data_IF_470433379112
#
_entry.id   IF_470433379112
#
_cell.length_a   1.000
_cell.length_b   1.000
_cell.length_c   1.000
_cell.angle_alpha   90.00
_cell.angle_beta   90.00
_cell.angle_gamma   90.00
#
_symmetry.space_group_name_H-M   'P 1'
#
loop_
_entity.id
_entity.type
_entity.pdbx_description
1 polymer ?
#
# COMPACT_ATOMS: atom_id res chain seq x y z
N UNK A 1 -31.53 -74.88 -26.88
CA UNK A 1 -32.08 -73.80 -27.62
C UNK A 1 -31.77 -72.69 -26.78
N UNK A 2 -30.86 -72.20 -27.50
CA UNK A 2 -30.18 -70.98 -27.52
C UNK A 2 -30.80 -69.75 -27.46
N UNK A 3 -30.67 -68.73 -25.99
CA UNK A 3 -30.56 -67.60 -26.52
C UNK A 3 -29.08 -66.16 -25.45
N UNK A 4 -28.85 -65.34 -26.16
CA UNK A 4 -27.78 -65.11 -25.52
C UNK A 4 -28.08 -63.62 -24.83
N UNK A 5 -27.85 -63.06 -23.99
CA UNK A 5 -27.87 -61.69 -23.17
C UNK A 5 -26.63 -61.25 -23.16
N UNK A 6 -26.63 -60.45 -24.43
CA UNK A 6 -25.32 -59.28 -24.33
C UNK A 6 -25.83 -57.88 -24.30
N UNK A 7 -25.14 -56.97 -23.79
CA UNK A 7 -25.39 -55.87 -23.26
C UNK A 7 -25.63 -55.15 -22.59
N UNK A 8 -24.91 -55.07 -21.17
CA UNK A 8 -25.05 -53.58 -20.45
C UNK A 8 -23.19 -53.38 -19.73
N UNK A 9 -22.83 -53.49 -20.68
CA UNK A 9 -21.00 -52.97 -20.70
C UNK A 9 -20.86 -51.45 -21.26
N UNK A 10 -21.14 -50.31 -21.25
CA UNK A 10 -21.57 -49.41 -21.88
C UNK A 10 -21.66 -47.73 -21.92
N UNK A 11 -21.75 -47.94 -20.51
CA UNK A 11 -22.61 -46.10 -19.96
C UNK A 11 -21.78 -46.12 -18.45
N UNK A 12 -20.93 -46.37 -18.34
CA UNK A 12 -20.16 -46.06 -16.56
C UNK A 12 -19.27 -45.30 -17.21
N UNK A 13 -18.62 -45.26 -18.15
CA UNK A 13 -17.28 -44.82 -18.27
C UNK A 13 -17.03 -43.10 -19.30
N UNK A 14 -18.40 -42.90 -19.31
CA UNK A 14 -18.35 -41.11 -20.04
C UNK A 14 -18.68 -40.20 -18.35
N UNK A 15 -18.37 -40.03 -17.34
CA UNK A 15 -18.44 -39.52 -15.66
C UNK A 15 -17.31 -39.19 -15.60
N UNK A 16 -15.98 -39.66 -15.22
CA UNK A 16 -15.10 -39.22 -15.35
C UNK A 16 -13.99 -38.34 -15.99
N UNK A 17 -14.13 -37.34 -16.86
CA UNK A 17 -13.20 -36.98 -17.34
C UNK A 17 -14.00 -35.17 -17.42
N UNK A 18 -15.06 -35.06 -16.80
CA UNK A 18 -15.32 -33.62 -16.52
C UNK A 18 -14.74 -33.14 -14.61
N UNK A 19 -14.10 -33.49 -14.42
CA UNK A 19 -13.83 -33.12 -13.21
C UNK A 19 -12.18 -32.33 -12.85
N UNK A 20 -11.31 -31.96 -14.04
CA UNK A 20 -10.07 -32.17 -13.04
C UNK A 20 -9.61 -30.85 -13.99
N UNK A 21 -10.73 -29.90 -14.79
CA UNK A 21 -10.08 -28.36 -15.36
C UNK A 21 -10.15 -27.88 -14.34
N UNK A 22 -10.70 -27.81 -13.31
CA UNK A 22 -11.33 -26.11 -12.62
C UNK A 22 -10.65 -25.70 -11.24
N UNK A 23 -8.70 -26.25 -11.51
CA UNK A 23 -7.95 -26.02 -10.43
C UNK A 23 -6.74 -25.12 -10.80
N UNK A 24 -6.86 -24.53 -11.73
CA UNK A 24 -5.72 -24.00 -12.46
C UNK A 24 -6.21 -22.52 -12.77
N UNK A 25 -6.78 -21.73 -11.75
CA UNK A 25 -7.08 -20.30 -12.37
C UNK A 25 -6.86 -19.29 -11.20
N UNK A 26 -6.19 -19.77 -10.14
CA UNK A 26 -5.80 -18.82 -9.24
C UNK A 26 -4.34 -18.26 -8.87
N UNK A 27 -3.73 -18.31 -10.03
CA UNK A 27 -2.15 -18.04 -9.96
C UNK A 27 -2.37 -16.62 -10.59
N UNK A 28 -2.78 -15.32 -10.20
CA UNK A 28 -2.73 -14.00 -10.71
C UNK A 28 -1.98 -13.35 -9.30
N UNK A 29 -0.76 -13.39 -9.47
CA UNK A 29 0.37 -12.50 -9.17
C UNK A 29 0.27 -12.18 -7.84
N UNK A 30 0.89 -13.59 -7.42
CA UNK A 30 1.89 -13.10 -6.12
C UNK A 30 3.11 -12.74 -6.65
N UNK A 31 3.76 -12.09 -6.92
CA UNK A 31 5.04 -11.59 -6.19
C UNK A 31 5.24 -11.71 -5.32
N UNK A 32 6.22 -13.31 -5.07
CA UNK A 32 6.16 -14.06 -4.02
C UNK A 32 6.99 -13.11 -2.66
N UNK A 33 6.33 -11.84 -2.18
CA UNK A 33 6.51 -10.94 -1.02
C UNK A 33 5.72 -11.45 -0.15
N UNK A 34 6.48 -11.42 1.29
CA UNK A 34 5.04 -11.95 2.28
C UNK A 34 4.55 -10.66 2.53
N UNK A 35 3.65 -10.80 2.84
CA UNK A 35 2.37 -9.42 2.72
C UNK A 35 2.97 -8.36 4.30
N UNK A 36 2.79 -7.21 3.79
CA UNK A 36 2.76 -6.31 5.44
C UNK A 36 2.43 -6.70 6.62
N UNK A 37 3.42 -7.06 7.31
CA UNK A 37 2.71 -6.63 8.82
C UNK A 37 2.76 -4.80 9.56
N UNK A 38 1.74 -5.16 9.47
CA UNK A 38 1.70 -3.11 10.33
C UNK A 38 2.32 -3.24 11.89
N UNK A 39 1.91 -4.08 12.21
CA UNK A 39 2.31 -4.40 13.87
C UNK A 39 4.11 -4.46 14.16
N UNK A 40 5.19 -4.71 13.26
CA UNK A 40 6.19 -4.79 12.99
C UNK A 40 6.38 -3.87 12.30
N UNK A 41 6.09 -2.78 11.64
CA UNK A 41 5.71 -2.00 10.76
C UNK A 41 5.91 -0.74 11.81
N UNK A 42 4.99 -0.11 12.66
CA UNK A 42 5.11 0.23 13.85
C UNK A 42 6.27 0.47 14.37
N UNK A 43 6.60 -0.48 15.03
CA UNK A 43 7.61 -1.09 15.92
C UNK A 43 8.87 -0.67 15.24
N UNK A 44 9.18 -1.42 14.23
CA UNK A 44 10.46 -0.59 13.28
C UNK A 44 10.26 0.59 12.95
N UNK A 45 9.31 1.24 12.98
CA UNK A 45 9.08 2.82 12.95
C UNK A 45 9.70 3.59 13.81
N UNK A 46 9.28 3.23 15.00
CA UNK A 46 9.53 3.62 16.46
C UNK A 46 11.10 3.50 16.70
N UNK A 47 11.57 2.65 16.37
CA UNK A 47 12.53 2.13 16.85
C UNK A 47 13.78 3.20 15.75
N UNK A 48 13.73 2.87 14.88
CA UNK A 48 14.63 3.35 13.28
C UNK A 48 14.35 4.84 12.80
N UNK A 49 12.64 5.32 12.44
CA UNK A 49 12.49 6.32 12.41
C UNK A 49 11.88 7.75 12.83
N UNK A 50 11.43 7.30 14.26
CA UNK A 50 10.82 8.09 15.34
C UNK A 50 12.14 9.10 15.89
N UNK A 51 12.87 8.94 16.07
CA UNK A 51 13.74 10.03 16.46
C UNK A 51 13.94 11.05 15.77
N UNK A 52 13.56 11.27 14.55
CA UNK A 52 13.81 12.18 13.63
C UNK A 52 12.43 12.29 12.64
N UNK A 53 11.51 11.26 12.36
CA UNK A 53 10.21 11.36 12.46
C UNK A 53 8.85 12.09 13.07
N UNK A 54 8.29 12.89 13.29
CA UNK A 54 7.16 12.91 13.58
C UNK A 54 5.68 12.00 12.90
N UNK A 55 5.22 10.92 13.78
CA UNK A 55 3.79 10.34 12.82
C UNK A 55 3.21 10.18 14.55
N UNK A 56 2.01 10.88 14.42
CA UNK A 56 0.86 10.60 14.85
C UNK A 56 0.91 9.54 16.38
N UNK A 57 0.18 8.23 14.84
CA UNK A 57 -0.18 7.19 15.58
C UNK A 57 1.26 6.61 16.41
N UNK A 58 2.52 6.26 15.47
CA UNK A 58 3.38 5.82 16.78
C UNK A 58 3.74 6.69 17.47
N UNK A 59 3.23 7.77 18.02
CA UNK A 59 3.58 8.82 19.44
C UNK A 59 5.07 9.48 19.58
N UNK A 60 5.34 9.18 18.00
CA UNK A 60 6.99 9.80 18.05
C UNK A 60 6.58 11.39 17.63
N UNK A 61 7.69 12.28 17.63
CA UNK A 61 7.96 13.44 17.88
C UNK A 61 9.22 13.83 17.42
N UNK A 62 9.99 13.40 16.11
CA UNK A 62 11.18 13.94 16.17
C UNK A 62 10.83 15.08 15.54
N UNK A 63 11.93 15.91 15.36
CA UNK A 63 11.62 17.23 14.54
C UNK A 63 12.83 17.33 13.69
N UNK A 64 13.87 16.22 12.93
CA UNK A 64 15.17 16.29 12.67
C UNK A 64 14.42 16.34 10.63
N UNK A 65 13.51 15.05 11.05
CA UNK A 65 13.15 15.13 9.51
C UNK A 65 11.52 15.25 9.26
N UNK A 66 10.70 15.36 8.28
CA UNK A 66 9.36 16.23 7.76
C UNK A 66 8.35 15.24 8.96
N UNK A 67 7.52 15.91 9.37
CA UNK A 67 6.34 15.46 9.88
C UNK A 67 5.57 14.27 8.87
N UNK A 68 5.21 12.93 8.88
CA UNK A 68 4.73 12.34 8.39
C UNK A 68 3.57 12.33 8.21
N UNK A 69 3.00 12.66 9.05
CA UNK A 69 0.88 13.62 9.42
C UNK A 69 1.28 14.07 8.04
N UNK A 70 2.01 15.45 8.19
CA UNK A 70 1.78 16.76 7.31
C UNK A 70 2.09 16.30 5.68
N UNK A 71 2.90 15.57 5.57
CA UNK A 71 3.63 15.10 3.85
C UNK A 71 2.55 14.68 3.83
N UNK A 72 1.77 13.68 4.22
CA UNK A 72 0.45 13.06 3.30
C UNK A 72 -0.73 13.13 3.54
N UNK A 73 -1.18 14.57 4.56
CA UNK A 73 -2.34 15.35 4.22
C UNK A 73 -2.94 15.36 2.92
N UNK A 74 -2.39 16.49 2.33
CA UNK A 74 -2.94 16.61 0.82
C UNK A 74 -3.16 15.46 -0.13
N UNK A 75 -2.01 14.79 -0.05
CA UNK A 75 -2.14 13.38 -1.02
C UNK A 75 -3.50 12.91 -0.64
N UNK A 76 -3.81 12.30 0.20
CA UNK A 76 -5.27 11.71 0.95
C UNK A 76 -6.41 12.49 0.31
N UNK A 77 -6.50 14.13 0.88
CA UNK A 77 -7.18 14.32 0.40
C UNK A 77 -8.02 14.41 -1.03
N UNK A 78 -7.06 14.10 -1.98
CA UNK A 78 -7.19 13.97 -3.38
C UNK A 78 -6.95 12.47 -3.65
N UNK A 79 -7.47 11.96 -2.88
CA UNK A 79 -8.01 10.37 -2.47
C UNK A 79 -6.42 9.78 -3.66
N UNK A 80 -5.26 9.99 -3.07
CA UNK A 80 -4.52 8.89 -3.31
C UNK A 80 -4.35 7.38 -2.66
N UNK A 81 -4.03 6.30 -3.24
CA UNK A 81 -3.79 5.04 -2.63
C UNK A 81 -2.88 4.75 -1.45
N UNK A 82 -3.34 4.31 -0.59
CA UNK A 82 -2.57 3.41 0.45
C UNK A 82 -1.34 2.82 -0.40
N UNK A 83 -1.60 2.05 -1.11
CA UNK A 83 -0.25 1.04 -2.04
C UNK A 83 0.72 1.96 -3.30
N UNK A 84 0.17 3.34 -3.46
CA UNK A 84 0.93 4.57 -4.50
C UNK A 84 2.03 5.23 -2.79
N UNK A 85 1.51 5.53 -1.94
CA UNK A 85 2.20 5.72 -0.56
C UNK A 85 3.11 4.44 -0.25
N UNK A 86 2.64 3.56 0.03
CA UNK A 86 3.82 2.86 0.41
C UNK A 86 5.27 2.91 -0.49
N UNK A 87 4.89 2.42 -2.14
CA UNK A 87 5.67 2.31 -3.10
C UNK A 87 6.46 3.24 -2.90
N UNK A 88 5.95 4.75 -2.96
CA UNK A 88 6.79 6.21 -2.76
C UNK A 88 7.87 6.21 -1.53
N UNK A 89 7.26 5.19 -0.28
CA UNK A 89 8.09 5.94 0.95
C UNK A 89 9.19 4.88 0.82
N UNK A 90 8.68 3.29 0.39
CA UNK A 90 9.84 2.61 -0.02
C UNK A 90 11.00 2.72 -0.82
N UNK A 91 10.52 3.37 -1.67
CA UNK A 91 11.42 4.68 -2.75
C UNK A 91 12.45 5.59 -1.83
N UNK A 92 11.54 6.50 -0.94
CA UNK A 92 12.40 7.48 -0.22
C UNK A 92 13.44 6.57 0.20
N UNK A 93 13.38 5.70 1.33
CA UNK A 93 13.76 4.86 2.16
C UNK A 93 15.45 4.18 1.48
N UNK A 94 15.12 3.89 0.41
CA UNK A 94 16.63 3.78 -0.55
C UNK A 94 17.00 4.16 -1.34
N UNK A 95 16.46 5.56 -1.42
CA UNK A 95 17.50 6.92 -2.10
C UNK A 95 17.37 8.12 -1.06
N UNK A 96 17.28 8.39 0.19
CA UNK A 96 17.19 9.24 1.28
C UNK A 96 18.17 9.78 0.68
N UNK A 97 18.34 11.39 1.33
CA UNK A 97 19.75 12.01 0.94
C UNK A 97 19.90 12.59 2.74
N UNK A 98 21.28 13.24 3.03
CA UNK A 98 21.48 13.37 4.16
C UNK A 98 20.54 14.47 4.51
N UNK A 99 20.48 14.29 5.67
CA UNK A 99 20.81 13.68 6.73
C UNK A 99 20.20 12.29 7.26
N UNK A 100 19.07 11.85 6.47
CA UNK A 100 18.40 10.74 6.53
C UNK A 100 19.38 9.92 5.66
N UNK A 101 19.44 8.99 6.23
CA UNK A 101 20.38 7.28 6.14
C UNK A 101 19.53 6.86 4.65
N UNK A 102 20.52 6.49 3.45
CA UNK A 102 19.98 4.90 2.60
C UNK A 102 20.12 4.32 3.07
N UNK A 103 19.02 3.83 2.95
CA UNK A 103 18.73 2.17 3.03
C UNK A 103 18.93 1.61 4.59
N UNK A 104 18.22 2.76 5.19
CA UNK A 104 18.46 2.53 7.09
C UNK A 104 18.15 1.08 7.59
N UNK A 105 16.58 0.54 6.26
CA UNK A 105 16.19 -0.76 6.94
C UNK A 105 16.02 -1.04 5.09
N UNK A 106 16.05 -2.47 5.43
CA UNK A 106 15.72 -3.21 3.97
C UNK A 106 14.87 -4.19 4.22
N UNK A 107 14.15 -4.72 2.73
CA UNK A 107 13.68 -6.29 2.49
C UNK A 107 12.17 -5.79 3.05
N UNK A 108 11.48 -7.24 4.00
CA UNK A 108 10.73 -7.10 4.37
C UNK A 108 10.40 -5.87 5.74
N UNK A 109 11.22 -5.71 6.69
CA UNK A 109 11.56 -4.08 7.21
C UNK A 109 10.36 -3.14 6.77
N UNK A 110 11.17 -3.04 5.84
CA UNK A 110 11.28 -1.66 4.87
C UNK A 110 9.58 -1.43 3.87
N UNK A 111 9.20 -2.82 3.89
CA UNK A 111 7.89 -2.76 3.22
C UNK A 111 6.79 -3.01 4.59
N UNK A 112 7.39 -3.15 5.67
CA UNK A 112 6.53 -3.11 6.86
C UNK A 112 6.39 -1.50 6.99
N UNK A 113 7.25 -1.13 7.22
CA UNK A 113 7.09 0.28 7.97
C UNK A 113 6.56 1.26 6.71
N UNK A 114 6.54 1.33 5.16
CA UNK A 114 6.11 1.67 4.68
C UNK A 114 4.26 1.59 4.42
N UNK A 115 3.90 0.46 4.52
CA UNK A 115 3.08 -0.13 4.69
C UNK A 115 2.10 0.85 5.82
N UNK A 116 3.01 0.26 7.10
CA UNK A 116 2.43 0.84 8.31
C UNK A 116 2.18 2.47 7.91
N UNK A 117 2.92 3.02 7.84
CA UNK A 117 3.63 4.69 7.39
C UNK A 117 1.58 4.99 6.21
N UNK A 118 2.30 4.37 5.29
CA UNK A 118 0.73 4.55 4.47
C UNK A 118 -0.45 3.95 5.00
N UNK A 119 -0.75 3.03 5.70
CA UNK A 119 -1.71 3.56 6.46
C UNK A 119 -2.20 4.34 7.66
N UNK A 120 -1.50 5.21 7.89
CA UNK A 120 -2.26 5.78 9.23
C UNK A 120 -1.87 7.77 8.90
N UNK A 121 -0.36 7.52 8.34
CA UNK A 121 0.41 8.75 8.15
C UNK A 121 -0.72 10.27 7.08
N UNK A 122 -1.24 10.87 7.90
CA UNK A 122 -2.36 12.09 7.53
C UNK A 122 -3.81 11.75 7.69
N UNK A 123 -4.11 10.40 8.61
CA UNK A 123 -5.50 10.28 8.55
C UNK A 123 -5.67 10.71 10.06
N UNK A 124 -4.26 11.64 11.02
CA UNK A 124 -4.79 12.36 12.51
C UNK A 124 -5.17 13.69 11.87
N UNK A 125 -6.33 14.43 13.00
CA UNK A 125 -7.03 15.42 12.40
C UNK A 125 -5.82 16.41 13.54
N UNK A 126 -4.93 15.42 14.45
CA UNK A 126 -4.51 16.04 15.69
C UNK A 126 -2.62 16.60 15.49
N UNK A 127 -2.74 16.56 13.56
CA UNK A 127 -1.35 17.39 13.47
C UNK A 127 -1.32 18.66 13.27
N UNK A 128 -0.53 19.17 14.56
CA UNK A 128 0.24 20.35 14.87
C UNK A 128 -0.78 21.73 13.79
N UNK A 129 -1.33 22.63 14.21
CA UNK A 129 -1.93 23.82 13.26
C UNK A 129 -0.54 24.07 12.38
N UNK A 130 -0.69 23.89 11.25
CA UNK A 130 -0.64 24.72 9.95
C UNK A 130 -2.15 25.90 10.48
N UNK A 131 -2.23 26.71 10.24
CA UNK A 131 -3.51 27.43 10.29
C UNK A 131 -3.51 26.94 8.32
N UNK A 132 -4.52 26.81 8.09
CA UNK A 132 -5.12 26.95 6.74
C UNK A 132 -4.40 27.62 5.92
N UNK A 133 -3.24 27.55 5.42
CA UNK A 133 -2.70 29.02 4.55
C UNK A 133 -3.84 28.63 3.55
N UNK A 134 -4.65 30.04 4.12
CA UNK A 134 -5.95 30.66 2.77
C UNK A 134 -4.65 30.83 1.93
N UNK A 135 -4.92 30.00 0.45
CA UNK A 135 -4.44 30.13 -0.84
C UNK A 135 -4.75 31.45 -1.03
N UNK A 136 -3.69 32.29 -1.08
CA UNK A 136 -3.56 33.86 -1.85
C UNK A 136 -4.68 33.68 -2.79
N UNK A 137 -6.16 33.93 -3.08
CA UNK A 137 -6.68 33.87 -3.84
C UNK A 137 -6.13 34.60 -5.39
N UNK A 138 -5.31 34.09 -5.90
CA UNK A 138 -4.84 34.34 -7.27
C UNK A 138 -5.74 35.12 -8.51
N UNK A 139 -6.13 36.57 -8.39
CA UNK A 139 -7.19 36.61 -9.42
C UNK A 139 -7.34 36.22 -10.42
N UNK A 140 -8.46 35.88 -10.40
CA UNK A 140 -8.40 35.19 -11.98
C UNK A 140 -8.35 36.32 -13.21
N UNK A 141 -7.15 35.66 -14.09
CA UNK A 141 -7.17 36.93 -15.16
C UNK A 141 -8.45 37.03 -16.18
N UNK A 142 -8.36 38.62 -16.15
CA UNK A 142 -9.51 38.74 -16.53
C UNK A 142 -9.44 38.15 -18.13
N UNK A 143 -11.25 37.47 -18.29
CA UNK A 143 -11.31 36.42 -19.64
C UNK A 143 -11.01 37.54 -20.83
N UNK A 144 -9.94 37.27 -21.55
CA UNK A 144 -9.72 37.72 -23.07
C UNK A 144 -11.17 37.00 -23.67
N UNK A 145 -12.30 37.53 -23.57
CA UNK A 145 -13.16 36.98 -24.41
C UNK A 145 -13.32 38.11 -25.24
N UNK A 146 -13.19 37.87 -26.57
CA UNK A 146 -13.68 38.48 -27.87
C UNK A 146 -13.61 40.04 -28.19
N UNK A 147 -12.73 40.54 -29.11
CA UNK A 147 -12.97 40.80 -30.14
C UNK A 147 -12.71 40.36 -31.50
#
# INVERSE_FOLDING_TARGET
MTTPTRRRAGRLAALIAVGVVSAGLTACGSSGGTAPDLAAGKTTFISNCGSCHTLADAGTKGLIGPNMDDSWRASRQVGIRDSQFQGTIERWIRIAQKPMPRNLIKGQDATNVAAYIASVAGTSQDSGVFPAQSTPEVPNPPRQDQE
#
